data_IF_530093084124
#
_entry.id   IF_530093084124
#
_cell.length_a   1.000
_cell.length_b   1.000
_cell.length_c   1.000
_cell.angle_alpha   90.00
_cell.angle_beta   90.00
_cell.angle_gamma   90.00
#
_symmetry.space_group_name_H-M   'P 1'
#
loop_
_entity.id
_entity.type
_entity.pdbx_description
1 polymer ?
#
# COMPACT_ATOMS: atom_id res chain seq x y z
N UNK A 1 -16.15 25.50 -39.04
CA UNK A 1 -15.03 25.59 -38.23
C UNK A 1 -15.45 25.23 -37.27
N UNK A 2 -15.24 23.55 -36.84
CA UNK A 2 -15.38 22.75 -35.65
C UNK A 2 -13.81 22.78 -34.83
N UNK A 3 -13.79 23.36 -33.61
CA UNK A 3 -12.60 22.97 -33.04
C UNK A 3 -12.27 21.47 -32.90
N UNK A 4 -11.40 21.15 -33.41
CA UNK A 4 -10.53 19.24 -32.92
C UNK A 4 -10.75 19.39 -31.45
N UNK A 5 -12.18 18.48 -31.40
CA UNK A 5 -11.90 17.98 -29.59
C UNK A 5 -10.89 17.60 -29.26
N UNK A 6 -10.47 18.14 -28.19
CA UNK A 6 -8.93 17.76 -27.86
C UNK A 6 -9.19 16.14 -26.81
N UNK A 7 -10.25 16.08 -26.83
CA UNK A 7 -10.80 14.65 -26.01
C UNK A 7 -11.09 13.60 -27.23
N UNK A 8 -11.09 12.38 -26.87
CA UNK A 8 -11.65 11.09 -27.39
C UNK A 8 -12.31 9.97 -26.50
N UNK A 9 -13.45 9.73 -27.17
CA UNK A 9 -13.91 8.41 -25.85
C UNK A 9 -12.97 7.28 -26.70
N UNK A 10 -13.25 6.26 -25.65
CA UNK A 10 -13.14 4.84 -26.55
C UNK A 10 -14.41 3.61 -25.43
N UNK A 11 -15.16 3.27 -26.13
CA UNK A 11 -16.47 2.78 -25.49
C UNK A 11 -15.54 0.88 -25.44
N UNK A 12 -15.36 0.47 -24.08
CA UNK A 12 -15.09 -0.89 -23.83
C UNK A 12 -16.16 -1.98 -24.96
N UNK A 13 -15.27 -2.72 -25.56
CA UNK A 13 -16.43 -3.37 -26.98
C UNK A 13 -14.96 -4.83 -27.52
N UNK A 14 -15.57 -5.27 -27.86
CA UNK A 14 -15.13 -6.96 -28.51
C UNK A 14 -14.39 -6.25 -29.52
N UNK A 15 -14.48 -5.24 -30.21
CA UNK A 15 -13.37 -4.98 -31.37
C UNK A 15 -12.45 -4.19 -30.88
N UNK A 16 -12.35 -3.61 -29.48
CA UNK A 16 -11.40 -3.05 -28.36
C UNK A 16 -10.26 -3.79 -28.39
N UNK A 17 -11.31 -4.55 -27.39
CA UNK A 17 -10.30 -5.87 -27.21
C UNK A 17 -10.02 -6.52 -27.91
N UNK A 18 -9.62 -6.82 -29.57
CA UNK A 18 -9.70 -7.60 -30.50
C UNK A 18 -8.28 -6.76 -31.10
N UNK A 19 -8.25 -5.33 -31.37
CA UNK A 19 -7.20 -4.04 -31.18
C UNK A 19 -6.36 -4.29 -29.81
N UNK A 20 -6.36 -4.47 -29.12
CA UNK A 20 -5.84 -4.63 -27.74
C UNK A 20 -5.04 -5.75 -27.82
N UNK A 21 -5.89 -6.52 -28.21
CA UNK A 21 -4.77 -8.17 -28.24
C UNK A 21 -3.67 -8.33 -29.42
N UNK A 22 -4.01 -7.07 -30.62
CA UNK A 22 -2.57 -7.19 -31.66
C UNK A 22 -1.47 -6.47 -30.98
N UNK A 23 -1.63 -5.59 -30.38
CA UNK A 23 -0.93 -4.38 -29.63
C UNK A 23 -0.31 -5.31 -28.36
N UNK A 24 -0.99 -6.08 -27.70
CA UNK A 24 -0.35 -6.95 -26.37
C UNK A 24 -1.16 -7.82 -26.11
N UNK A 25 -0.77 -9.01 -25.97
CA UNK A 25 -1.48 -10.03 -25.64
C UNK A 25 -1.35 -10.22 -24.00
N UNK A 26 -3.07 -10.36 -23.67
CA UNK A 26 -3.65 -10.58 -22.62
C UNK A 26 -2.78 -11.54 -21.84
N UNK A 27 -2.68 -11.49 -20.18
CA UNK A 27 -1.65 -12.40 -19.91
C UNK A 27 -2.56 -12.21 -18.17
N UNK A 28 -2.44 -13.20 -17.29
CA UNK A 28 -2.54 -13.24 -16.04
C UNK A 28 -1.58 -13.35 -15.38
N UNK A 29 -1.55 -12.80 -13.96
CA UNK A 29 -0.32 -12.51 -13.36
C UNK A 29 -0.48 -13.67 -12.22
N UNK A 30 -1.42 -14.31 -11.85
CA UNK A 30 -1.52 -15.22 -11.25
C UNK A 30 -2.69 -16.67 -11.83
N UNK A 31 -2.56 -17.39 -11.32
CA UNK A 31 -3.60 -18.92 -11.75
C UNK A 31 -5.08 -17.91 -11.02
N UNK A 32 -5.89 -18.27 -12.00
CA UNK A 32 -7.31 -17.77 -10.99
C UNK A 32 -7.50 -16.29 -11.44
N UNK A 33 -6.27 -15.31 -11.34
CA UNK A 33 -6.92 -14.17 -12.02
C UNK A 33 -7.12 -13.62 -13.21
N UNK A 34 -8.34 -12.54 -13.33
CA UNK A 34 -8.39 -12.23 -14.73
C UNK A 34 -6.84 -11.81 -15.65
N UNK A 35 -7.16 -12.46 -17.15
CA UNK A 35 -5.96 -12.26 -17.93
C UNK A 35 -6.29 -10.26 -18.29
N UNK A 36 -5.18 -9.81 -18.11
CA UNK A 36 -4.96 -8.30 -18.59
C UNK A 36 -4.40 -8.24 -20.03
N UNK A 37 -4.31 -7.00 -20.92
CA UNK A 37 -3.31 -6.54 -21.66
C UNK A 37 -2.67 -5.33 -20.87
N UNK A 38 -1.58 -5.56 -20.92
CA UNK A 38 -0.74 -4.79 -20.25
C UNK A 38 0.40 -5.00 -20.87
N UNK A 39 1.05 -3.92 -21.23
CA UNK A 39 2.60 -3.76 -21.71
C UNK A 39 3.66 -3.56 -19.87
N UNK A 40 5.18 -4.28 -20.26
CA UNK A 40 5.62 -4.78 -19.46
C UNK A 40 6.11 -3.23 -18.34
N UNK A 41 5.95 -1.98 -18.55
CA UNK A 41 6.00 -0.68 -18.19
C UNK A 41 4.51 -0.66 -17.13
N UNK A 42 3.90 -1.21 -17.84
CA UNK A 42 2.13 -1.07 -16.80
C UNK A 42 2.21 -2.14 -15.82
N UNK A 43 2.44 -3.56 -16.41
CA UNK A 43 2.79 -4.54 -15.52
C UNK A 43 3.55 -4.00 -13.92
N UNK A 44 4.71 -3.71 -14.32
CA UNK A 44 5.76 -3.37 -13.67
C UNK A 44 4.84 -2.42 -12.12
N UNK A 45 4.12 -1.27 -12.74
CA UNK A 45 3.26 -0.06 -12.14
C UNK A 45 2.22 -0.55 -11.03
N UNK A 46 1.41 -1.62 -11.67
CA UNK A 46 0.06 -1.40 -11.92
C UNK A 46 -0.03 -2.32 -10.29
N UNK A 47 -0.85 -2.03 -10.00
CA UNK A 47 -1.54 -2.43 -8.65
C UNK A 47 -1.66 -4.00 -8.24
N UNK A 48 -1.40 -4.93 -8.00
CA UNK A 48 -1.83 -6.16 -7.96
C UNK A 48 -3.78 -6.73 -7.68
N UNK A 49 -3.90 -7.35 -8.65
CA UNK A 49 -5.61 -7.50 -8.52
C UNK A 49 -6.45 -7.78 -7.64
N UNK A 50 -5.84 -8.61 -6.64
CA UNK A 50 -6.01 -9.06 -5.38
C UNK A 50 -6.12 -8.17 -4.38
N UNK A 51 -5.27 -6.83 -4.85
CA UNK A 51 -4.91 -5.81 -3.68
C UNK A 51 -5.92 -4.71 -4.04
N UNK A 52 -6.08 -4.70 -5.15
CA UNK A 52 -7.28 -3.43 -6.05
C UNK A 52 -8.68 -4.30 -5.33
N UNK A 53 -9.00 -4.99 -5.34
CA UNK A 53 -10.12 -5.71 -5.13
C UNK A 53 -10.39 -5.65 -3.22
N UNK A 54 -9.21 -5.94 -2.40
CA UNK A 54 -9.52 -5.82 -1.69
C UNK A 54 -9.64 -4.37 -0.51
N UNK A 55 -9.21 -3.60 -1.61
CA UNK A 55 -9.38 -2.02 -1.41
C UNK A 55 -10.40 -1.20 -1.49
N UNK A 56 -11.07 -1.85 -2.98
CA UNK A 56 -12.68 -1.62 -3.16
C UNK A 56 -13.58 -1.89 -2.31
N UNK A 57 -13.25 -2.96 -1.48
CA UNK A 57 -14.19 -4.06 -0.43
C UNK A 57 -13.79 -3.07 0.94
N UNK A 58 -12.99 -2.00 0.76
CA UNK A 58 -13.34 -1.35 1.96
C UNK A 58 -14.28 -0.31 1.73
N UNK A 59 -14.73 0.00 0.97
CA UNK A 59 -15.50 1.41 0.52
C UNK A 59 -17.37 0.55 0.51
N UNK A 60 -17.70 1.09 1.76
CA UNK A 60 -19.31 1.19 1.70
C UNK A 60 -19.88 1.78 0.39
N UNK A 61 -21.05 0.99 -0.27
CA UNK A 61 -21.40 1.62 -1.65
C UNK A 61 -22.51 2.20 -1.04
N UNK A 62 -22.73 2.23 0.07
CA UNK A 62 -24.15 3.39 0.71
C UNK A 62 -23.16 4.74 1.21
N UNK A 63 -21.93 4.86 1.24
CA UNK A 63 -21.33 6.30 1.60
C UNK A 63 -20.98 7.13 0.30
N UNK A 64 -21.52 6.32 -1.23
CA UNK A 64 -21.34 7.40 -2.38
C UNK A 64 -22.60 7.88 -2.57
N UNK A 65 -22.66 8.72 -3.18
CA UNK A 65 -23.43 9.59 -3.50
C UNK A 65 -24.03 9.13 -5.31
N UNK A 66 -25.22 9.27 -5.89
CA UNK A 66 -25.59 8.71 -6.92
C UNK A 66 -24.31 9.31 -8.13
N UNK A 67 -24.45 8.10 -9.41
CA UNK A 67 -23.50 8.17 -10.36
C UNK A 67 -22.35 7.17 -10.78
N UNK A 68 -21.34 7.85 -11.15
CA UNK A 68 -20.36 6.92 -11.97
C UNK A 68 -18.94 6.92 -11.19
N UNK A 69 -17.95 5.98 -10.71
CA UNK A 69 -16.62 5.78 -10.80
C UNK A 69 -15.67 6.60 -11.75
N UNK A 70 -14.96 7.35 -11.50
CA UNK A 70 -13.91 8.10 -11.86
C UNK A 70 -12.65 7.92 -11.67
N UNK A 71 -12.04 7.32 -12.24
CA UNK A 71 -10.31 7.35 -12.43
C UNK A 71 -9.53 8.57 -12.94
N UNK A 72 -8.84 9.16 -13.12
CA UNK A 72 -8.48 10.82 -13.70
C UNK A 72 -7.22 10.03 -14.13
N UNK A 73 -6.71 9.07 -13.62
CA UNK A 73 -5.45 8.96 -14.48
C UNK A 73 -5.20 6.73 -14.41
N UNK A 74 -5.93 6.43 -15.06
CA UNK A 74 -6.60 5.15 -15.49
C UNK A 74 -5.50 4.53 -15.97
N UNK A 75 -4.44 4.44 -16.49
CA UNK A 75 -3.31 3.91 -16.50
C UNK A 75 -3.57 2.27 -17.10
N UNK A 76 -3.49 1.05 -16.53
CA UNK A 76 -4.13 -0.03 -16.91
C UNK A 76 -5.62 0.11 -16.58
N UNK A 77 -5.93 0.37 -16.07
CA UNK A 77 -7.45 0.00 -15.58
C UNK A 77 -7.90 -0.65 -14.32
N UNK A 78 -6.73 -1.17 -13.44
CA UNK A 78 -6.80 -2.46 -12.61
C UNK A 78 -8.08 -1.89 -11.47
N UNK A 79 -7.40 -0.90 -11.04
CA UNK A 79 -8.21 0.11 -9.55
C UNK A 79 -9.39 0.16 -10.10
N UNK A 80 -9.41 1.27 -11.48
CA UNK A 80 -11.51 1.27 -11.47
C UNK A 80 -11.73 0.10 -12.00
N UNK A 81 -11.66 -0.69 -12.72
CA UNK A 81 -12.30 -1.95 -12.58
C UNK A 81 -12.92 -2.32 -11.59
N UNK A 82 -12.00 -2.88 -10.48
CA UNK A 82 -12.12 -3.22 -8.96
C UNK A 82 -12.58 -2.33 -8.20
N UNK A 83 -12.93 -1.14 -8.23
CA UNK A 83 -13.76 -0.33 -7.68
C UNK A 83 -15.40 -0.20 -8.04
N UNK A 84 -14.93 -0.35 -9.88
CA UNK A 84 -16.76 -0.61 -10.22
C UNK A 84 -17.46 -2.11 -10.37
N UNK A 85 -16.27 -3.05 -10.34
CA UNK A 85 -16.83 -4.27 -9.85
C UNK A 85 -17.62 -4.90 -8.42
N UNK A 86 -16.99 -4.07 -7.42
CA UNK A 86 -17.19 -3.94 -5.97
C UNK A 86 -18.55 -3.00 -5.99
N UNK A 87 -18.46 -1.68 -6.25
CA UNK A 87 -19.38 -0.78 -5.57
C UNK A 87 -20.30 -1.03 -6.93
N UNK A 88 -20.55 -1.88 -7.84
CA UNK A 88 -21.44 -1.58 -8.50
C UNK A 88 -22.00 -0.83 -9.35
N UNK A 89 -21.21 0.02 -9.97
CA UNK A 89 -21.49 1.23 -10.78
C UNK A 89 -20.40 1.05 -11.93
N UNK A 90 -21.14 1.66 -12.94
CA UNK A 90 -20.19 2.43 -14.13
C UNK A 90 -18.99 2.78 -14.10
N UNK A 91 -18.11 3.03 -14.82
CA UNK A 91 -16.98 3.80 -14.85
C UNK A 91 -16.20 4.59 -15.67
N UNK A 92 -15.71 5.35 -15.36
CA UNK A 92 -14.61 6.23 -16.74
C UNK A 92 -13.70 6.43 -16.14
N UNK A 93 -12.62 5.85 -16.88
CA UNK A 93 -11.35 5.89 -16.68
C UNK A 93 -10.87 7.29 -17.66
N UNK A 94 -9.83 8.32 -17.26
CA UNK A 94 -8.99 9.04 -18.42
C UNK A 94 -7.97 9.15 -18.14
N UNK A 95 -6.72 8.81 -19.92
CA UNK A 95 -5.88 8.34 -20.13
C UNK A 95 -5.22 9.67 -21.24
N UNK A 96 -4.18 10.09 -20.84
CA UNK A 96 -3.40 10.50 -22.00
C UNK A 96 -2.86 10.14 -22.82
N UNK A 97 -2.36 8.97 -22.46
CA UNK A 97 -1.85 7.97 -23.56
C UNK A 97 -2.83 7.02 -24.02
N UNK A 98 -2.83 7.36 -25.95
CA UNK A 98 -4.05 6.69 -26.41
C UNK A 98 -3.95 5.55 -26.46
N UNK A 99 -3.10 4.99 -26.12
CA UNK A 99 -2.70 3.54 -26.55
C UNK A 99 -2.76 2.95 -25.37
N UNK A 100 -2.59 3.86 -23.69
CA UNK A 100 -2.29 2.69 -22.43
C UNK A 100 -4.51 3.09 -22.37
N UNK A 101 -5.37 3.78 -22.82
CA UNK A 101 -6.52 4.35 -23.10
C UNK A 101 -7.16 2.87 -23.90
N UNK A 102 -6.99 2.66 -24.75
CA UNK A 102 -7.09 1.41 -25.80
C UNK A 102 -7.32 0.02 -24.78
N UNK A 103 -5.72 0.00 -24.70
CA UNK A 103 -5.66 -1.36 -23.32
C UNK A 103 -6.81 -1.21 -22.20
N UNK A 104 -6.56 0.16 -21.12
CA UNK A 104 -7.60 -0.12 -20.47
C UNK A 104 -9.07 -0.30 -20.84
N UNK A 105 -9.44 0.04 -21.68
CA UNK A 105 -11.19 0.37 -22.12
C UNK A 105 -11.09 -1.72 -22.73
N UNK A 106 -10.17 -2.13 -23.45
CA UNK A 106 -10.03 -3.44 -23.43
C UNK A 106 -10.19 -4.47 -22.25
N UNK A 107 -9.63 -4.44 -21.39
CA UNK A 107 -9.27 -4.11 -19.57
C UNK A 107 -10.67 -4.51 -19.25
N UNK A 108 -11.49 -3.17 -19.18
CA UNK A 108 -12.61 -3.21 -18.57
C UNK A 108 -13.88 -3.84 -19.30
N UNK A 109 -13.79 -3.99 -20.82
CA UNK A 109 -14.40 -5.24 -20.95
C UNK A 109 -14.31 -6.37 -20.97
N UNK A 110 -12.92 -6.79 -20.91
CA UNK A 110 -12.90 -8.35 -20.60
C UNK A 110 -13.11 -8.75 -19.43
N UNK A 111 -13.30 -8.38 -18.21
CA UNK A 111 -13.99 -8.40 -16.76
C UNK A 111 -14.98 -8.14 -16.43
N UNK A 112 -15.83 -7.50 -17.41
CA UNK A 112 -17.37 -7.45 -17.85
C UNK A 112 -18.36 -8.74 -17.25
N UNK A 113 -19.17 -8.44 -16.36
CA UNK A 113 -20.04 -9.76 -16.65
C UNK A 113 -20.95 -9.34 -17.40
N UNK A 114 -21.11 -10.72 -18.51
CA UNK A 114 -21.82 -10.44 -19.31
C UNK A 114 -22.96 -9.60 -19.46
N UNK A 115 -23.99 -9.83 -18.12
CA UNK A 115 -25.46 -9.04 -18.03
C UNK A 115 -25.84 -8.12 -17.43
N UNK A 116 -23.90 -6.96 -17.05
CA UNK A 116 -24.19 -6.02 -16.19
C UNK A 116 -24.75 -4.96 -17.15
N UNK A 117 -26.14 -4.42 -17.32
CA UNK A 117 -26.88 -3.50 -17.89
C UNK A 117 -26.09 -1.94 -17.42
N UNK A 118 -25.54 -2.15 -16.17
CA UNK A 118 -25.04 -0.52 -15.99
C UNK A 118 -23.13 -0.24 -16.87
N UNK A 119 -22.74 -1.50 -17.47
CA UNK A 119 -21.14 -1.24 -17.55
C UNK A 119 -21.19 -0.83 -18.97
N UNK A 120 -23.00 -0.86 -20.23
CA UNK A 120 -23.11 -0.39 -20.84
C UNK A 120 -22.61 1.45 -21.52
N UNK A 121 -22.17 2.36 -19.54
CA UNK A 121 -21.93 3.08 -19.45
C UNK A 121 -20.96 3.24 -19.32
N UNK A 122 -19.66 2.41 -19.24
CA UNK A 122 -18.09 2.24 -18.90
C UNK A 122 -17.67 3.18 -20.33
N UNK A 123 -16.91 3.90 -20.14
CA UNK A 123 -16.18 5.01 -21.10
C UNK A 123 -14.66 4.53 -20.64
N UNK A 124 -13.38 5.26 -21.47
CA UNK A 124 -12.20 5.74 -21.73
C UNK A 124 -12.52 7.10 -22.05
N UNK A 125 -12.03 7.81 -21.92
CA UNK A 125 -11.70 9.56 -22.70
C UNK A 125 -10.27 9.38 -22.59
N UNK A 126 -9.99 9.78 -23.85
CA UNK A 126 -8.29 10.17 -24.12
C UNK A 126 -8.42 11.48 -23.70
N UNK A 127 -7.38 11.95 -23.42
CA UNK A 127 -7.33 13.88 -22.93
C UNK A 127 -6.60 13.86 -21.48
N UNK A 128 -6.64 15.08 -20.76
CA UNK A 128 -6.23 15.82 -19.90
C UNK A 128 -6.66 15.92 -18.84
N UNK A 129 -6.92 15.16 -17.83
CA UNK A 129 -7.59 15.28 -16.65
C UNK A 129 -8.01 16.53 -15.71
N UNK A 130 -6.72 17.26 -16.14
CA UNK A 130 -7.36 18.44 -15.64
C UNK A 130 -8.46 19.56 -15.84
N UNK A 131 -8.62 18.92 -17.57
CA UNK A 131 -9.67 19.88 -18.32
C UNK A 131 -11.11 18.20 -18.16
N UNK A 132 -11.53 18.83 -16.83
CA UNK A 132 -12.99 18.24 -16.60
C UNK A 132 -14.11 18.14 -17.33
N UNK A 133 -13.90 19.48 -18.12
CA UNK A 133 -15.23 19.78 -18.78
C UNK A 133 -15.08 19.66 -20.24
N UNK A 134 -14.04 19.16 -21.09
CA UNK A 134 -13.84 18.61 -22.17
C UNK A 134 -14.11 17.02 -21.55
N UNK A 135 -13.39 16.57 -20.78
CA UNK A 135 -13.76 14.92 -20.59
C UNK A 135 -15.31 14.69 -20.54
N UNK A 136 -16.02 15.59 -19.60
CA UNK A 136 -17.32 15.53 -19.04
C UNK A 136 -17.90 15.55 -20.63
N UNK A 137 -17.94 16.93 -20.94
CA UNK A 137 -18.46 16.77 -22.17
C UNK A 137 -18.11 15.60 -23.69
N UNK A 138 -17.18 15.26 -23.55
CA UNK A 138 -17.04 13.89 -24.58
C UNK A 138 -17.43 12.37 -24.03
N UNK A 139 -17.48 12.75 -22.77
CA UNK A 139 -17.88 11.71 -22.03
C UNK A 139 -19.61 11.53 -22.17
N UNK A 140 -20.49 12.38 -21.68
CA UNK A 140 -21.54 12.69 -21.96
C UNK A 140 -22.06 12.69 -23.31
N UNK A 141 -21.38 12.79 -24.56
CA UNK A 141 -21.38 12.75 -26.11
C UNK A 141 -21.55 10.96 -26.58
N UNK A 142 -20.46 10.59 -25.90
CA UNK A 142 -20.45 9.37 -26.64
C UNK A 142 -21.78 8.56 -25.69
N UNK A 143 -22.43 8.69 -24.67
CA UNK A 143 -23.00 7.75 -23.99
C UNK A 143 -24.38 8.61 -25.37
N UNK A 144 -24.64 9.43 -25.34
CA UNK A 144 -25.96 9.86 -26.13
C UNK A 144 -25.62 9.47 -27.46
N UNK A 145 -24.83 9.07 -28.12
CA UNK A 145 -24.23 8.66 -29.41
C UNK A 145 -24.97 7.10 -29.16
N UNK A 146 -24.31 6.13 -27.89
CA UNK A 146 -24.34 5.08 -27.74
C UNK A 146 -26.25 4.64 -27.57
N UNK A 147 -27.14 6.22 -27.54
CA UNK A 147 -28.61 5.66 -27.33
C UNK A 147 -28.66 5.89 -25.91
N UNK A 148 -27.59 6.11 -24.82
CA UNK A 148 -28.29 6.57 -23.56
C UNK A 148 -28.06 8.15 -23.31
N UNK A 149 -29.37 8.36 -22.80
CA UNK A 149 -29.72 10.08 -23.05
C UNK A 149 -29.18 10.58 -20.80
N UNK A 150 -28.79 9.61 -20.66
CA UNK A 150 -28.73 10.24 -19.06
C UNK A 150 -27.16 11.05 -19.09
N UNK A 151 -27.12 11.94 -18.37
CA UNK A 151 -26.03 12.62 -18.17
C UNK A 151 -25.15 12.31 -16.32
N UNK A 152 -24.61 11.27 -16.09
CA UNK A 152 -24.66 10.70 -14.69
C UNK A 152 -23.50 11.50 -14.34
N UNK A 153 -23.37 12.11 -13.35
CA UNK A 153 -22.61 12.76 -12.67
C UNK A 153 -21.51 11.47 -11.80
N UNK A 154 -19.82 12.47 -11.01
CA UNK A 154 -19.30 11.58 -11.02
C UNK A 154 -19.45 10.86 -9.33
N UNK A 155 -19.77 9.91 -8.85
CA UNK A 155 -19.82 9.30 -7.39
C UNK A 155 -18.65 9.26 -6.45
N UNK A 156 -17.54 8.93 -7.51
CA UNK A 156 -16.27 8.91 -6.24
C UNK A 156 -15.35 9.00 -7.63
N UNK A 157 -13.98 9.71 -7.16
CA UNK A 157 -12.65 9.96 -7.68
C UNK A 157 -11.93 9.26 -7.11
N UNK A 158 -10.75 8.47 -8.14
CA UNK A 158 -9.91 8.35 -7.42
C UNK A 158 -8.68 8.59 -8.47
N UNK A 159 -7.80 8.76 -8.13
CA UNK A 159 -6.56 9.31 -8.86
C UNK A 159 -5.44 8.61 -8.14
N UNK A 160 -4.19 7.93 -9.09
CA UNK A 160 -3.16 7.21 -8.36
C UNK A 160 -2.12 8.13 -10.00
N UNK A 161 -1.62 9.26 -9.24
CA UNK A 161 -0.86 10.06 -10.40
C UNK A 161 0.77 9.46 -10.54
N UNK A 162 0.84 9.17 -11.92
CA UNK A 162 2.66 8.94 -12.25
C UNK A 162 3.16 9.70 -11.62
N UNK A 163 4.71 8.92 -11.11
CA UNK A 163 5.72 9.42 -9.72
C UNK A 163 6.86 10.10 -10.80
N UNK A 164 7.19 10.65 -10.30
CA UNK A 164 8.98 11.18 -10.67
C UNK A 164 9.96 9.42 -10.90
N UNK A 165 10.80 9.62 -11.95
CA UNK A 165 11.25 8.46 -11.84
C UNK A 165 12.05 8.59 -10.82
N UNK A 166 12.76 9.36 -10.10
CA UNK A 166 13.70 9.17 -9.04
C UNK A 166 13.27 8.70 -7.95
N UNK A 167 13.38 7.05 -7.64
CA UNK A 167 13.15 5.93 -6.90
C UNK A 167 13.95 6.53 -5.72
N UNK A 168 13.95 7.36 -5.10
CA UNK A 168 14.60 8.06 -3.74
C UNK A 168 13.83 8.94 -3.08
N UNK A 169 13.34 10.16 -3.33
CA UNK A 169 12.34 10.99 -3.37
C UNK A 169 11.59 12.07 -4.27
N UNK A 170 10.14 11.57 -3.86
CA UNK A 170 9.22 12.33 -4.97
C UNK A 170 8.40 13.82 -4.41
N UNK A 171 9.02 14.37 -4.94
CA UNK A 171 8.33 15.60 -4.73
C UNK A 171 6.31 15.54 -5.58
N UNK A 172 5.62 16.37 -4.59
CA UNK A 172 4.45 16.64 -4.94
C UNK A 172 4.15 17.28 -6.24
N UNK A 173 5.08 18.15 -6.47
CA UNK A 173 4.57 18.92 -7.84
C UNK A 173 5.26 17.84 -8.98
N UNK A 174 5.57 17.05 -8.70
CA UNK A 174 5.97 16.35 -10.01
C UNK A 174 5.28 14.93 -10.27
N UNK A 175 4.37 15.12 -9.83
CA UNK A 175 3.10 13.84 -9.59
C UNK A 175 2.33 14.95 -10.89
N UNK A 176 1.97 13.90 -11.64
CA UNK A 176 0.99 13.73 -13.24
C UNK A 176 -0.10 13.16 -13.19
N UNK A 177 -1.50 13.30 -13.44
CA UNK A 177 -1.42 14.95 -13.51
C UNK A 177 -1.42 15.82 -11.85
N UNK A 178 -1.22 17.20 -11.65
CA UNK A 178 -1.28 17.94 -10.71
C UNK A 178 -2.38 18.33 -9.79
N UNK A 179 -2.28 17.79 -9.05
CA UNK A 179 -3.58 17.28 -7.48
C UNK A 179 -4.07 18.33 -7.71
N UNK A 180 -3.90 19.89 -7.15
CA UNK A 180 -4.74 20.75 -7.59
C UNK A 180 -5.52 21.28 -8.06
N UNK A 181 -5.28 21.56 -9.27
CA UNK A 181 -5.52 21.86 -10.46
C UNK A 181 -6.68 20.89 -10.84
N UNK A 182 -6.43 19.66 -10.55
CA UNK A 182 -7.54 18.16 -10.88
C UNK A 182 -8.69 18.52 -9.99
N UNK A 183 -8.03 18.69 -8.63
CA UNK A 183 -9.46 18.57 -7.52
C UNK A 183 -9.78 19.87 -8.06
N UNK A 184 -9.47 20.88 -8.66
CA UNK A 184 -10.28 21.80 -8.38
C UNK A 184 -11.30 22.02 -9.97
N UNK A 185 -10.94 21.18 -10.53
CA UNK A 185 -11.55 21.03 -12.35
C UNK A 185 -12.72 20.08 -12.08
N UNK A 186 -12.75 19.09 -11.10
CA UNK A 186 -13.87 18.32 -10.95
C UNK A 186 -14.74 18.44 -9.90
N UNK A 187 -14.59 19.42 -8.93
CA UNK A 187 -15.52 20.36 -7.70
C UNK A 187 -16.98 19.74 -8.73
N UNK A 188 -17.29 20.43 -9.60
CA UNK A 188 -18.28 20.85 -9.77
C UNK A 188 -19.30 19.66 -10.46
N UNK A 189 -18.69 18.48 -10.94
CA UNK A 189 -19.07 17.23 -11.28
C UNK A 189 -19.54 15.93 -10.57
N UNK A 190 -18.64 16.26 -9.09
CA UNK A 190 -18.78 15.61 -8.04
C UNK A 190 -20.11 15.76 -7.30
N UNK A 191 -20.90 14.23 -7.11
CA UNK A 191 -22.26 14.32 -5.95
C UNK A 191 -21.54 14.05 -4.30
N UNK A 192 -22.23 14.33 -3.91
CA UNK A 192 -22.11 14.30 -2.52
C UNK A 192 -22.50 13.13 -1.89
N UNK A 193 -21.24 12.27 -0.86
CA UNK A 193 -22.03 11.19 -0.10
C UNK A 193 -22.67 12.10 0.75
N UNK A 194 -23.28 11.06 2.04
CA UNK A 194 -23.83 11.61 3.69
C UNK A 194 -22.88 13.02 3.89
N UNK A 195 -20.66 12.62 3.92
CA UNK A 195 -20.41 12.90 4.84
C UNK A 195 -19.42 14.12 3.74
N UNK A 196 -19.66 14.18 2.38
CA UNK A 196 -18.95 15.21 1.38
C UNK A 196 -18.59 14.41 0.31
N UNK A 197 -17.60 14.88 -0.82
CA UNK A 197 -17.00 14.25 -1.73
C UNK A 197 -16.34 13.29 -1.61
N UNK A 198 -16.70 11.85 -2.30
CA UNK A 198 -15.88 10.66 -2.12
C UNK A 198 -14.54 10.95 -3.06
N UNK A 199 -13.63 11.31 -2.58
CA UNK A 199 -12.37 11.08 -3.21
C UNK A 199 -11.09 9.98 -2.49
N UNK A 200 -10.57 9.53 -3.55
CA UNK A 200 -9.57 8.70 -2.53
C UNK A 200 -7.96 9.42 -4.11
N UNK A 201 -7.23 9.58 -2.69
CA UNK A 201 -5.92 9.93 -3.78
C UNK A 201 -4.50 8.85 -3.55
N UNK A 202 -4.31 8.25 -4.45
CA UNK A 202 -2.97 7.15 -4.44
C UNK A 202 -1.61 7.54 -4.46
N UNK A 203 -1.31 8.08 -3.23
CA UNK A 203 -0.08 8.70 -3.43
C UNK A 203 1.27 8.32 -2.96
N UNK A 204 2.36 8.63 -3.43
CA UNK A 204 3.32 8.40 -3.34
C UNK A 204 4.10 7.74 -1.43
N UNK A 205 4.06 6.84 -1.15
CA UNK A 205 5.05 6.56 0.29
C UNK A 205 6.08 7.53 0.24
N UNK A 206 6.43 7.80 -0.46
CA UNK A 206 7.74 8.71 -0.17
C UNK A 206 7.64 10.45 0.23
N UNK A 207 6.49 10.40 0.51
CA UNK A 207 6.17 12.23 0.79
C UNK A 207 5.98 11.83 2.05
N UNK A 208 7.33 12.85 2.56
CA UNK A 208 7.43 13.42 4.15
C UNK A 208 6.03 14.16 4.58
N UNK A 209 6.21 14.74 6.14
CA UNK A 209 5.23 15.39 6.61
C UNK A 209 4.90 16.34 5.71
N UNK A 210 6.06 17.50 5.55
CA UNK A 210 5.60 18.52 5.10
C UNK A 210 4.89 18.51 3.74
N UNK A 211 5.00 17.58 2.89
CA UNK A 211 4.06 17.48 1.76
C UNK A 211 2.83 16.76 2.23
N UNK A 212 2.94 15.97 2.79
CA UNK A 212 1.40 15.43 3.18
C UNK A 212 0.46 16.74 3.70
N UNK A 213 1.21 17.48 4.67
CA UNK A 213 0.56 18.92 5.11
C UNK A 213 -0.25 20.01 3.93
N UNK A 214 1.16 19.46 2.58
CA UNK A 214 0.32 20.55 2.06
C UNK A 214 -0.60 19.88 1.10
N UNK A 215 -0.80 19.00 0.91
CA UNK A 215 -1.92 18.11 0.28
C UNK A 215 -3.14 17.86 1.30
N UNK A 216 -2.91 18.51 2.84
CA UNK A 216 -4.25 18.81 3.45
C UNK A 216 -4.66 19.61 3.51
N UNK A 217 -3.94 20.76 3.07
CA UNK A 217 -3.91 22.38 2.87
C UNK A 217 -4.81 22.41 1.61
N UNK A 218 -4.34 21.75 0.43
CA UNK A 218 -5.11 21.61 -0.80
C UNK A 218 -5.99 21.01 -0.87
N UNK A 219 -6.83 20.32 -0.38
CA UNK A 219 -7.89 19.70 0.08
C UNK A 219 -8.84 20.37 0.92
N UNK A 220 -7.82 20.94 2.24
CA UNK A 220 -9.18 21.84 2.77
C UNK A 220 -9.94 23.29 2.24
N UNK A 221 -8.41 23.77 1.37
CA UNK A 221 -9.22 24.54 0.42
C UNK A 221 -10.16 24.45 -0.86
N UNK A 222 -9.71 22.90 -1.34
CA UNK A 222 -10.80 22.59 -2.41
C UNK A 222 -12.07 22.76 -1.81
N UNK A 223 -11.99 21.44 -0.53
CA UNK A 223 -13.53 21.07 0.03
C UNK A 223 -13.60 20.94 1.58
N UNK A 224 -13.37 22.51 2.36
CA UNK A 224 -13.56 22.72 3.41
C UNK A 224 -14.47 21.98 4.59
N UNK A 225 -14.14 21.74 5.53
CA UNK A 225 -14.46 20.98 6.30
C UNK A 225 -14.79 19.46 6.50
N UNK A 226 -14.24 18.65 5.39
CA UNK A 226 -14.63 17.54 4.94
C UNK A 226 -13.60 16.24 5.71
N UNK A 227 -13.84 15.47 6.03
CA UNK A 227 -12.77 14.21 6.62
C UNK A 227 -12.22 13.88 5.95
N UNK A 228 -10.86 13.01 6.67
CA UNK A 228 -9.78 12.85 6.37
C UNK A 228 -9.00 11.48 6.65
N UNK A 229 -9.05 10.63 6.52
CA UNK A 229 -8.50 9.92 6.91
C UNK A 229 -6.83 9.47 5.92
N UNK A 230 -5.51 9.59 6.23
CA UNK A 230 -4.58 9.03 5.56
C UNK A 230 -4.48 7.56 6.16
N UNK A 231 -4.17 6.77 4.85
CA UNK A 231 -3.42 5.11 5.33
C UNK A 231 -2.52 4.73 4.22
N UNK A 232 -1.74 4.03 5.59
CA UNK A 232 -0.28 3.34 5.09
C UNK A 232 -0.46 2.04 5.09
N UNK A 233 -0.47 1.47 3.85
CA UNK A 233 -0.33 -0.02 3.61
C UNK A 233 1.00 -0.30 3.50
N UNK A 234 1.44 -1.90 3.87
CA UNK A 234 2.18 -3.01 3.73
C UNK A 234 1.92 -4.13 3.55
N UNK A 235 2.99 -4.31 2.68
CA UNK A 235 2.45 -5.84 2.26
C UNK A 235 3.55 -7.10 2.71
N UNK A 236 4.29 -6.46 3.60
CA UNK A 236 5.15 -7.13 4.76
C UNK A 236 6.44 -7.36 4.05
N UNK A 237 7.01 -6.33 3.18
CA UNK A 237 8.28 -5.99 3.09
C UNK A 237 9.37 -5.34 3.64
N UNK A 238 8.80 -5.10 4.86
CA UNK A 238 9.13 -4.03 5.56
C UNK A 238 9.43 -2.57 5.46
N UNK A 239 8.52 -2.48 4.68
CA UNK A 239 8.21 -1.13 4.24
C UNK A 239 6.81 -0.30 3.56
N UNK A 240 6.57 0.60 3.81
CA UNK A 240 5.25 1.31 3.67
C UNK A 240 5.39 1.30 2.00
N UNK A 241 4.16 0.49 1.43
CA UNK A 241 4.01 0.21 -0.26
C UNK A 241 3.41 0.94 -0.65
N UNK A 242 2.28 1.06 0.16
CA UNK A 242 1.38 2.68 -0.46
C UNK A 242 0.91 3.42 0.58
N UNK A 243 0.59 4.88 0.42
CA UNK A 243 0.06 6.03 0.68
C UNK A 243 -1.31 6.50 0.38
N UNK A 244 -2.06 6.56 1.16
CA UNK A 244 -3.55 7.23 0.26
C UNK A 244 -4.06 8.11 1.38
N UNK A 245 -5.12 9.12 0.59
CA UNK A 245 -5.79 9.75 1.59
C UNK A 245 -6.76 9.71 0.97
N UNK A 246 -8.18 9.00 2.53
CA UNK A 246 -9.55 9.15 1.65
C UNK A 246 -10.00 10.23 2.28
N UNK A 247 -10.97 10.92 1.71
CA UNK A 247 -11.80 12.09 1.99
C UNK A 247 -13.56 12.13 1.70
N UNK A 248 -13.77 13.04 2.51
CA UNK A 248 -15.42 13.11 2.64
C UNK A 248 -16.18 11.59 3.17
N UNK A 249 -16.71 11.21 2.38
CA UNK A 249 -17.66 10.03 2.90
C UNK A 249 -17.20 8.86 2.83
N UNK A 250 -15.85 8.87 2.05
CA UNK A 250 -14.60 7.99 2.30
C UNK A 250 -13.95 7.79 3.57
N UNK A 251 -13.79 8.93 3.90
CA UNK A 251 -12.65 9.09 4.90
C UNK A 251 -13.51 8.46 6.92
N UNK A 252 -12.59 7.65 7.40
CA UNK A 252 -13.04 7.16 8.86
C UNK A 252 -13.30 8.32 9.97
N UNK A 253 -14.14 7.94 10.91
CA UNK A 253 -13.91 9.07 12.24
C UNK A 253 -12.08 9.08 13.03
N UNK A 254 -11.38 8.52 12.48
CA UNK A 254 -9.72 8.84 12.42
C UNK A 254 -9.05 9.31 11.61
N UNK A 255 -8.14 10.09 11.92
CA UNK A 255 -7.68 10.88 10.88
C UNK A 255 -6.41 9.76 10.10
N UNK A 256 -6.16 9.13 10.87
CA UNK A 256 -5.01 7.82 10.37
C UNK A 256 -5.20 6.44 10.39
N UNK A 257 -4.97 5.66 9.25
CA UNK A 257 -4.79 4.24 9.14
C UNK A 257 -3.62 2.99 8.91
N UNK A 258 -3.31 2.34 9.56
CA UNK A 258 -2.45 1.16 9.09
C UNK A 258 -2.94 0.27 8.47
N UNK A 259 -2.67 -0.62 7.51
CA UNK A 259 -3.10 -1.72 7.10
C UNK A 259 -1.93 -2.92 6.81
N UNK A 260 -1.97 -4.05 7.06
CA UNK A 260 -1.49 -5.06 6.83
C UNK A 260 -2.05 -5.77 5.84
N UNK A 261 -1.44 -5.76 4.10
CA UNK A 261 -2.06 -6.35 2.98
C UNK A 261 -1.15 -8.14 2.82
N UNK A 262 -2.01 -8.57 2.60
CA UNK A 262 -2.03 -9.83 2.46
C UNK A 262 -2.18 -9.78 0.92
N UNK A 263 -1.87 -11.16 0.41
CA UNK A 263 -2.13 -11.38 -1.53
C UNK A 263 -3.29 -11.06 -1.69
N UNK A 264 -4.48 -11.65 -1.21
CA UNK A 264 -5.67 -11.12 -1.75
C UNK A 264 -6.68 -10.58 -0.46
N UNK A 265 -6.22 -10.07 0.60
CA UNK A 265 -7.34 -9.68 1.48
C UNK A 265 -6.73 -8.80 2.26
N UNK A 266 -7.25 -7.87 3.32
CA UNK A 266 -6.49 -7.43 4.50
C UNK A 266 -6.48 -8.25 5.68
N UNK A 267 -5.27 -8.31 6.19
CA UNK A 267 -4.95 -9.18 7.44
C UNK A 267 -4.76 -8.43 8.65
N UNK A 268 -5.15 -7.33 8.80
CA UNK A 268 -4.90 -6.07 9.62
C UNK A 268 -5.19 -5.19 9.43
N UNK A 269 -5.52 -3.88 10.04
CA UNK A 269 -6.06 -2.80 10.42
C UNK A 269 -6.22 -2.53 11.68
N UNK A 270 -5.59 -0.84 11.69
CA UNK A 270 -5.71 -0.37 12.73
C UNK A 270 -5.93 1.12 12.55
N UNK A 271 -6.44 1.86 13.32
CA UNK A 271 -7.30 3.49 13.64
C UNK A 271 -6.82 4.04 14.27
N UNK A 272 -6.64 5.33 14.15
CA UNK A 272 -6.53 5.99 15.69
C UNK A 272 -5.65 7.53 15.19
N UNK A 273 -5.47 8.17 16.33
CA UNK A 273 -4.74 9.42 15.81
C UNK A 273 -3.14 9.58 15.80
N UNK A 274 -2.90 10.29 15.48
CA UNK A 274 -1.59 10.19 15.17
C UNK A 274 -0.34 10.70 16.10
N UNK A 275 0.30 10.00 16.99
CA UNK A 275 1.33 10.48 17.79
C UNK A 275 2.97 10.13 17.46
N UNK A 276 3.90 11.21 17.44
CA UNK A 276 5.37 10.69 17.43
C UNK A 276 5.58 9.40 18.63
N UNK A 277 6.77 9.05 18.10
CA UNK A 277 7.68 7.74 19.09
C UNK A 277 8.46 8.23 19.32
N UNK A 278 8.99 7.87 20.64
CA UNK A 278 10.14 7.88 21.18
C UNK A 278 11.07 6.75 21.27
N UNK A 279 12.42 6.63 20.48
CA UNK A 279 13.51 5.61 20.85
C UNK A 279 14.17 5.78 21.81
N UNK A 280 14.54 4.35 23.18
CA UNK A 280 15.09 4.36 24.09
C UNK A 280 16.56 3.98 23.76
N UNK A 281 17.63 4.55 23.74
CA UNK A 281 18.90 3.70 23.90
C UNK A 281 19.44 2.67 25.30
N UNK A 282 19.89 1.90 24.76
CA UNK A 282 20.11 0.91 26.00
C UNK A 282 21.67 1.17 26.14
N UNK A 283 22.08 1.27 27.47
CA UNK A 283 23.43 0.84 27.56
C UNK A 283 23.91 0.01 28.38
N UNK A 284 22.85 -1.47 28.32
CA UNK A 284 23.62 -2.56 29.09
C UNK A 284 22.02 -3.24 27.73
N UNK A 285 22.93 -5.17 27.68
CA UNK A 285 22.17 -6.25 26.98
C UNK A 285 20.58 -6.32 27.28
N UNK A 286 19.71 -6.31 25.81
CA UNK A 286 18.52 -6.66 26.90
C UNK A 286 18.61 -8.10 27.72
N UNK A 287 18.11 -8.46 28.69
CA UNK A 287 17.92 -9.20 29.73
C UNK A 287 17.68 -10.51 29.29
N UNK A 288 18.27 -11.63 29.42
CA UNK A 288 17.80 -12.81 28.75
C UNK A 288 16.36 -13.45 29.18
N UNK A 289 16.14 -14.17 28.60
CA UNK A 289 14.04 -14.39 28.72
C UNK A 289 13.25 -13.07 28.43
N UNK A 290 13.51 -12.18 28.46
CA UNK A 290 12.85 -11.02 27.54
C UNK A 290 12.76 -11.56 26.66
N UNK A 291 11.79 -10.20 25.83
CA UNK A 291 11.17 -10.61 24.40
C UNK A 291 11.56 -9.69 23.12
N UNK A 292 11.69 -10.05 22.24
CA UNK A 292 12.04 -8.74 21.05
C UNK A 292 10.71 -8.94 20.07
N UNK A 293 10.07 -7.91 19.33
CA UNK A 293 9.27 -7.88 18.54
C UNK A 293 9.56 -7.36 17.27
N UNK A 294 10.11 -7.73 16.26
CA UNK A 294 10.28 -6.65 14.61
C UNK A 294 8.69 -6.59 14.08
N UNK A 295 8.02 -5.04 14.79
CA UNK A 295 7.28 -4.81 13.74
C UNK A 295 7.35 -3.99 12.58
N UNK A 296 5.90 -4.90 11.72
CA UNK A 296 6.14 -3.75 10.35
C UNK A 296 5.88 -2.05 10.51
N UNK A 297 6.94 -1.38 9.90
CA UNK A 297 7.49 0.02 10.01
C UNK A 297 6.10 0.90 9.81
N UNK A 298 4.99 0.07 8.76
CA UNK A 298 3.61 0.77 8.93
C UNK A 298 2.95 1.35 10.21
N UNK A 299 3.76 0.52 11.32
CA UNK A 299 2.58 1.32 12.75
C UNK A 299 3.53 2.06 12.83
N UNK A 300 4.50 2.40 12.96
CA UNK A 300 5.15 3.66 13.89
C UNK A 300 5.26 4.71 12.25
N UNK A 301 5.40 4.58 10.96
CA UNK A 301 5.49 5.44 10.18
C UNK A 301 3.54 5.97 9.94
N UNK A 302 2.88 5.18 10.38
CA UNK A 302 1.37 6.33 10.54
C UNK A 302 1.37 6.80 11.93
N UNK A 303 2.24 6.19 12.80
CA UNK A 303 1.95 7.09 14.35
C UNK A 303 1.09 6.73 14.72
N UNK A 304 0.73 5.07 14.56
CA UNK A 304 -0.29 4.54 15.16
C UNK A 304 0.28 3.50 16.54
N UNK A 305 1.72 3.75 16.97
CA UNK A 305 2.05 2.30 17.69
C UNK A 305 1.30 2.49 19.13
N UNK A 306 0.90 3.45 19.46
CA UNK A 306 0.13 3.10 20.80
C UNK A 306 -1.43 2.53 20.74
N UNK A 307 -2.11 2.92 19.89
CA UNK A 307 -3.11 2.20 19.38
C UNK A 307 -2.20 0.33 19.30
N UNK A 308 -1.72 0.25 18.86
CA UNK A 308 -1.12 -1.18 18.14
C UNK A 308 -0.92 -1.47 19.81
N UNK A 309 0.16 -0.90 20.69
CA UNK A 309 0.89 -1.17 22.22
C UNK A 309 -0.51 -1.87 23.15
N UNK A 310 -1.48 -0.97 22.85
CA UNK A 310 -2.57 -1.13 23.84
C UNK A 310 -3.19 -2.33 23.63
N UNK A 311 -3.44 -3.31 22.65
CA UNK A 311 -3.83 -4.54 22.25
C UNK A 311 -2.88 -5.50 22.22
N UNK A 312 -1.09 -4.75 21.60
CA UNK A 312 -0.64 -6.23 21.39
C UNK A 312 -0.17 -6.80 22.91
N UNK A 313 0.20 -5.62 24.07
CA UNK A 313 0.77 -5.87 25.07
C UNK A 313 0.04 -5.87 26.44
N UNK A 314 0.28 -7.00 27.02
CA UNK A 314 -0.22 -7.19 28.11
C UNK A 314 -0.27 -6.30 29.20
N UNK A 315 -1.31 -5.98 29.91
CA UNK A 315 -1.47 -4.69 31.42
C UNK A 315 -0.54 -5.06 32.15
N UNK A 316 0.25 -3.94 32.46
CA UNK A 316 1.19 -4.43 33.52
C UNK A 316 2.54 -4.75 32.43
N UNK A 317 2.19 -5.07 31.40
CA UNK A 317 3.95 -5.36 30.75
C UNK A 317 5.19 -4.47 30.44
N UNK A 318 5.77 -4.66 31.32
CA UNK A 318 6.81 -2.98 30.59
C UNK A 318 7.32 -3.63 28.92
N UNK A 319 7.24 -2.65 28.31
CA UNK A 319 7.27 -2.34 26.92
C UNK A 319 8.94 -1.11 26.76
N UNK A 320 9.61 -1.08 25.66
CA UNK A 320 10.38 0.11 25.10
C UNK A 320 10.65 -0.27 23.90
N UNK A 321 10.73 1.01 22.44
CA UNK A 321 10.73 1.18 21.74
C UNK A 321 12.31 1.29 21.27
N UNK A 322 13.54 0.24 20.92
CA UNK A 322 14.83 0.05 20.77
C UNK A 322 15.11 0.93 19.61
N UNK A 323 14.05 0.65 18.48
CA UNK A 323 14.61 1.52 17.32
C UNK A 323 13.21 1.04 16.23
N UNK A 324 13.05 2.41 16.13
CA UNK A 324 11.71 3.50 15.29
C UNK A 324 11.55 3.69 13.76
N UNK A 325 13.25 3.39 13.54
CA UNK A 325 13.42 3.82 11.99
C UNK A 325 14.03 2.81 10.88
N UNK A 326 13.52 2.85 10.26
CA UNK A 326 14.22 2.06 8.88
C UNK A 326 13.26 0.57 9.11
N UNK A 327 13.33 -0.71 8.11
CA UNK A 327 12.57 -1.72 7.90
C UNK A 327 12.47 -2.40 8.78
N UNK A 328 12.98 -2.34 9.91
CA UNK A 328 13.01 -3.25 11.24
C UNK A 328 12.69 -2.50 12.70
N UNK A 329 11.76 -1.89 12.71
CA UNK A 329 11.57 -1.51 14.32
C UNK A 329 11.42 -2.53 14.98
N UNK A 330 12.09 -2.42 16.22
CA UNK A 330 12.39 -3.27 17.68
C UNK A 330 11.55 -2.56 18.51
N UNK A 331 10.61 -3.50 19.21
CA UNK A 331 10.30 -3.31 20.68
C UNK A 331 10.84 -4.18 21.15
N UNK A 332 11.28 -4.06 22.74
CA UNK A 332 11.56 -5.05 23.75
C UNK A 332 10.69 -5.17 24.86
N UNK A 333 9.97 -6.34 25.65
CA UNK A 333 9.12 -6.36 26.49
C UNK A 333 9.24 -7.38 26.94
N UNK A 334 8.27 -7.28 28.47
CA UNK A 334 8.64 -8.36 29.42
C UNK A 334 8.63 -9.53 29.31
N UNK A 335 6.92 -9.58 28.45
CA UNK A 335 5.50 -10.71 28.61
C UNK A 335 5.85 -11.18 27.12
N UNK A 336 4.99 -12.19 26.54
CA UNK A 336 4.70 -12.61 25.47
C UNK A 336 3.39 -11.65 24.83
N UNK A 337 3.16 -11.31 23.45
CA UNK A 337 2.42 -10.84 23.05
C UNK A 337 1.10 -11.41 22.90
N UNK A 338 0.10 -10.37 23.06
CA UNK A 338 -1.52 -10.66 23.61
C UNK A 338 -1.77 -11.35 21.68
N UNK A 339 -3.03 -12.38 21.81
CA UNK A 339 -3.01 -12.92 20.85
C UNK A 339 -4.42 -12.28 19.95
N UNK A 340 -3.88 -10.93 19.00
CA UNK A 340 -5.16 -10.65 18.80
C UNK A 340 -4.52 -10.76 17.20
N UNK A 341 -5.92 -10.84 15.96
CA UNK A 341 -5.65 -10.53 14.84
C UNK A 341 -5.28 -9.17 14.39
N UNK A 342 -5.84 -8.49 14.88
CA UNK A 342 -5.50 -6.43 13.99
C UNK A 342 -3.75 -6.78 14.69
N UNK A 343 -3.46 -7.28 15.83
CA UNK A 343 -1.89 -7.09 16.42
C UNK A 343 -1.49 -7.89 15.08
N UNK A 344 -1.38 -9.42 15.22
CA UNK A 344 -0.26 -10.19 14.50
C UNK A 344 0.01 -10.16 13.12
N UNK A 345 -1.27 -9.56 12.07
CA UNK A 345 -0.66 -8.82 10.69
C UNK A 345 0.71 -8.34 10.90
N UNK A 346 0.67 -7.09 11.67
CA UNK A 346 1.86 -6.35 11.58
C UNK A 346 3.02 -6.81 12.44
N UNK A 347 3.32 -8.17 13.14
CA UNK A 347 4.53 -8.99 13.62
C UNK A 347 5.37 -9.77 12.68
N UNK A 348 6.52 -8.98 11.96
CA UNK A 348 7.07 -9.46 11.22
C UNK A 348 7.83 -11.00 11.87
N UNK A 349 8.27 -10.81 13.26
CA UNK A 349 9.27 -11.79 14.38
C UNK A 349 8.86 -11.89 15.47
N UNK A 350 8.68 -12.39 16.26
CA UNK A 350 8.52 -12.38 18.12
C UNK A 350 9.05 -13.18 18.42
N UNK A 351 10.00 -12.84 19.41
CA UNK A 351 10.52 -14.23 20.07
C UNK A 351 11.40 -13.77 21.61
N UNK A 352 11.70 -14.65 22.36
CA UNK A 352 12.45 -14.57 23.63
C UNK A 352 14.16 -14.93 23.46
N UNK A 353 14.48 -14.02 24.24
CA UNK A 353 16.39 -13.51 24.12
C UNK A 353 16.74 -14.77 24.66
N UNK A 354 17.73 -15.72 23.94
CA UNK A 354 18.63 -16.63 24.66
C UNK A 354 19.75 -16.45 24.27
N UNK A 355 20.26 -15.62 23.28
CA UNK A 355 21.88 -15.58 23.24
C UNK A 355 22.48 -14.08 22.97
N UNK A 356 23.41 -13.87 23.57
CA UNK A 356 24.27 -12.64 23.22
C UNK A 356 25.38 -13.29 22.31
N UNK A 357 25.73 -12.29 21.15
CA UNK A 357 26.96 -12.53 20.21
C UNK A 357 27.39 -10.80 20.40
N UNK A 358 28.95 -10.92 20.42
CA UNK A 358 29.53 -9.31 20.11
C UNK A 358 29.92 -9.62 18.47
N UNK A 359 29.83 -10.05 17.62
CA UNK A 359 30.15 -9.84 16.13
C UNK A 359 29.11 -11.36 15.37
N UNK A 360 28.65 -10.44 14.16
CA UNK A 360 27.91 -11.18 13.56
C UNK A 360 28.41 -12.19 13.03
N UNK A 361 27.06 -13.54 12.62
CA UNK A 361 27.80 -14.79 11.63
C UNK A 361 28.74 -14.10 10.60
N UNK A 362 29.78 -15.10 10.42
CA UNK A 362 30.52 -14.27 9.03
C UNK A 362 30.83 -15.77 8.70
N UNK A 363 31.56 -15.71 6.89
CA UNK A 363 31.96 -16.73 6.50
C UNK A 363 32.81 -17.77 6.84
N UNK A 364 33.57 -17.96 7.41
CA UNK A 364 34.74 -18.71 8.77
C UNK A 364 34.15 -18.93 9.85
N UNK A 365 33.26 -18.64 10.46
CA UNK A 365 32.35 -18.48 11.67
C UNK A 365 31.01 -19.38 12.14
N UNK A 366 30.55 -19.72 10.31
CA UNK A 366 29.06 -20.07 10.29
C UNK A 366 28.95 -21.45 10.98
N UNK A 367 30.10 -22.76 11.16
CA UNK A 367 30.05 -23.42 11.44
C UNK A 367 29.80 -23.25 13.05
N UNK A 368 30.85 -22.41 13.77
CA UNK A 368 30.81 -22.65 15.44
C UNK A 368 29.73 -21.68 15.57
N UNK A 369 28.55 -20.47 14.64
CA UNK A 369 27.86 -20.07 14.91
C UNK A 369 26.47 -21.56 15.25
N UNK A 370 26.50 -21.91 14.38
CA UNK A 370 25.30 -23.42 14.21
C UNK A 370 25.86 -24.12 15.35
N UNK A 371 26.81 -24.51 15.81
CA UNK A 371 26.81 -25.74 16.80
C UNK A 371 26.31 -24.52 18.04
N UNK A 372 27.17 -23.38 18.00
CA UNK A 372 26.63 -22.72 19.64
C UNK A 372 25.03 -22.89 19.56
N UNK A 373 24.48 -22.33 18.35
CA UNK A 373 22.64 -22.25 17.86
C UNK A 373 22.35 -23.93 18.60
N UNK A 374 22.18 -24.83 17.61
CA UNK A 374 22.38 -26.33 18.35
C UNK A 374 22.24 -26.48 19.58
N UNK A 375 22.98 -25.83 20.81
CA UNK A 375 23.49 -26.36 22.14
C UNK A 375 21.98 -25.48 22.78
N UNK A 376 21.20 -24.29 22.25
CA UNK A 376 19.75 -24.13 22.66
C UNK A 376 18.84 -24.49 21.64
N UNK A 377 18.76 -25.32 21.50
CA UNK A 377 18.08 -26.68 20.83
C UNK A 377 17.25 -25.57 19.75
N UNK A 378 17.96 -24.87 18.79
CA UNK A 378 17.68 -24.09 17.95
C UNK A 378 17.90 -24.56 16.28
N UNK A 379 17.07 -24.95 15.69
CA UNK A 379 17.38 -25.53 14.61
C UNK A 379 17.02 -24.68 12.93
N UNK A 380 17.04 -23.55 13.63
CA UNK A 380 16.95 -22.60 12.24
C UNK A 380 16.73 -21.17 12.55
N UNK A 381 17.76 -20.15 11.94
CA UNK A 381 17.77 -19.12 12.86
C UNK A 381 17.79 -18.01 11.10
N UNK A 382 17.06 -17.13 11.23
CA UNK A 382 17.07 -16.29 10.24
C UNK A 382 17.30 -14.61 10.72
N UNK A 383 18.23 -14.55 9.62
CA UNK A 383 19.32 -12.79 9.60
C UNK A 383 18.85 -11.93 9.94
N UNK A 384 18.24 -11.03 10.69
CA UNK A 384 17.15 -9.57 10.77
C UNK A 384 18.10 -8.65 10.84
N UNK A 385 19.76 -8.91 11.23
CA UNK A 385 20.23 -7.94 11.53
C UNK A 385 21.14 -7.05 9.86
N UNK A 386 21.36 -6.12 10.51
CA UNK A 386 22.18 -4.55 9.39
C UNK A 386 23.30 -5.51 8.91
N UNK A 387 23.34 -6.19 7.07
CA UNK A 387 24.37 -6.78 6.87
C UNK A 387 24.50 -5.91 5.45
N UNK A 388 25.43 -6.15 5.13
CA UNK A 388 25.86 -5.92 3.69
C UNK A 388 24.49 -7.08 2.82
N UNK A 389 23.77 -6.52 1.86
CA UNK A 389 23.05 -6.96 0.91
C UNK A 389 23.61 -7.92 -0.06
N UNK A 390 25.08 -7.74 -0.05
CA UNK A 390 25.27 -8.66 -0.96
C UNK A 390 25.91 -10.11 -0.42
N UNK A 391 26.46 -10.18 0.62
CA UNK A 391 26.75 -10.64 1.81
C UNK A 391 25.61 -11.43 2.30
N UNK A 392 24.66 -11.03 2.85
CA UNK A 392 23.12 -11.42 3.87
C UNK A 392 22.80 -12.42 3.02
N UNK A 393 22.74 -13.12 1.66
CA UNK A 393 22.09 -13.65 1.30
C UNK A 393 23.17 -15.43 0.97
N UNK A 394 24.08 -14.49 0.51
CA UNK A 394 24.87 -15.96 1.32
C UNK A 394 25.18 -16.69 2.49
N UNK A 395 25.61 -15.73 3.40
CA UNK A 395 25.25 -16.02 5.06
C UNK A 395 24.39 -16.44 5.43
N UNK A 396 22.76 -16.17 4.99
CA UNK A 396 21.50 -16.48 5.54
C UNK A 396 21.34 -17.92 4.86
N UNK A 397 21.97 -18.53 3.54
CA UNK A 397 21.91 -19.86 2.98
C UNK A 397 23.24 -20.54 3.50
N UNK A 398 24.13 -20.63 3.67
CA UNK A 398 25.12 -20.85 4.39
C UNK A 398 24.62 -21.50 5.99
N UNK A 399 24.32 -20.56 6.60
CA UNK A 399 23.83 -21.20 7.86
C UNK A 399 22.91 -21.92 8.17
N UNK A 400 21.86 -21.63 6.76
CA UNK A 400 20.80 -22.61 6.69
C UNK A 400 20.81 -24.14 6.60
N UNK A 401 22.07 -24.21 5.46
CA UNK A 401 22.99 -25.35 5.25
C UNK A 401 23.53 -26.17 6.21
N UNK A 402 24.18 -25.26 7.13
CA UNK A 402 25.00 -25.28 8.41
C UNK A 402 24.41 -26.31 9.65
N UNK A 403 22.61 -25.61 9.54
CA UNK A 403 21.58 -25.97 10.77
C UNK A 403 20.66 -27.39 10.00
N UNK A 404 20.61 -27.89 8.65
CA UNK A 404 19.78 -28.30 8.32
C UNK A 404 19.46 -29.76 8.97
N UNK A 405 20.37 -30.68 9.52
CA UNK A 405 20.23 -31.65 10.08
C UNK A 405 19.55 -31.56 11.43
N UNK A 406 19.74 -30.11 12.32
CA UNK A 406 19.58 -29.84 13.63
C UNK A 406 17.83 -29.63 13.52
N UNK A 407 17.69 -30.26 14.36
CA UNK A 407 15.91 -30.43 15.39
C UNK A 407 15.93 -29.93 16.16
N UNK A 408 14.88 -28.27 16.29
CA UNK A 408 15.02 -27.67 17.48
C UNK A 408 14.18 -26.06 16.81
N UNK A 409 14.00 -25.56 17.84
CA UNK A 409 12.95 -24.22 17.32
C UNK A 409 13.51 -23.05 16.05
N UNK A 410 12.63 -22.30 16.00
CA UNK A 410 13.01 -21.55 15.02
C UNK A 410 13.70 -20.41 15.72
N UNK A 411 14.25 -19.77 15.25
CA UNK A 411 14.82 -18.10 15.59
C UNK A 411 15.35 -17.22 14.80
N UNK A 412 15.76 -15.85 15.48
CA UNK A 412 16.03 -14.75 14.56
C UNK A 412 17.05 -13.63 15.58
N UNK A 413 18.17 -13.65 14.32
CA UNK A 413 18.85 -12.75 14.73
C UNK A 413 19.01 -11.35 14.38
N UNK A 414 18.74 -10.23 15.70
CA UNK A 414 18.76 -9.07 15.36
C UNK A 414 20.44 -8.53 16.00
N UNK A 415 20.27 -7.61 15.07
CA UNK A 415 21.27 -6.19 15.78
C UNK A 415 20.65 -5.08 16.45
N UNK A 416 21.51 -5.05 17.14
CA UNK A 416 21.07 -3.72 18.71
C UNK A 416 22.05 -2.77 18.75
N UNK A 417 22.18 -1.55 18.84
CA UNK A 417 22.98 -0.41 19.21
C UNK A 417 22.72 -0.13 20.77
N UNK A 418 24.02 -0.59 21.38
CA UNK A 418 24.23 0.01 22.71
C UNK A 418 25.05 1.09 22.81
N UNK A 419 24.88 1.52 23.66
CA UNK A 419 25.52 3.32 24.20
C UNK A 419 25.98 2.90 25.23
N UNK A 420 27.40 3.47 25.38
CA UNK A 420 28.09 3.17 27.06
C UNK A 420 28.68 4.66 26.74
N UNK A 421 29.65 4.79 27.79
CA UNK A 421 30.42 5.96 28.05
C UNK A 421 31.61 6.13 27.26
N UNK A 422 32.02 5.21 26.53
CA UNK A 422 33.22 4.56 26.08
C UNK A 422 33.00 4.37 24.16
N UNK A 423 31.49 4.68 23.95
CA UNK A 423 31.21 4.92 22.69
C UNK A 423 29.62 4.07 22.50
N UNK A 424 29.30 4.36 21.30
CA UNK A 424 28.51 3.21 21.06
C UNK A 424 28.98 1.61 20.20
N UNK A 425 28.48 0.63 20.23
CA UNK A 425 28.68 -0.46 19.52
C UNK A 425 27.18 -1.62 19.50
N UNK A 426 27.54 -2.20 18.63
CA UNK A 426 26.27 -2.94 18.01
C UNK A 426 26.38 -4.05 18.47
N UNK A 427 25.57 -5.07 19.04
CA UNK A 427 25.80 -6.50 20.01
C UNK A 427 24.75 -7.38 18.58
N UNK A 428 24.75 -8.51 19.00
CA UNK A 428 23.68 -8.94 17.84
C UNK A 428 23.16 -10.29 19.14
N UNK A 429 21.63 -10.27 19.11
CA UNK A 429 20.57 -10.92 19.84
C UNK A 429 20.04 -12.28 19.13
N UNK A 430 20.10 -13.20 19.36
CA UNK A 430 19.24 -14.72 18.94
C UNK A 430 17.95 -14.53 19.71
N UNK A 431 16.85 -14.94 19.24
CA UNK A 431 15.92 -14.73 19.61
C UNK A 431 15.12 -15.82 19.57
N UNK A 432 14.32 -16.83 20.05
CA UNK A 432 13.76 -18.08 19.50
C UNK A 432 12.58 -17.55 19.31
N UNK A 433 12.06 -18.15 18.27
CA UNK A 433 10.43 -17.90 17.98
C UNK A 433 9.48 -18.08 18.79
N UNK A 434 8.38 -17.65 19.59
CA UNK A 434 7.48 -18.44 20.21
C UNK A 434 6.23 -18.06 19.37
#
# INVERSE_FOLDING_TARGET
MSEDSSHASVRPSSSVTKEAGKRVVAKSARKGEPSFHMTDQMRRLSTPWGVALARAGQIDPHSLGPGIILDAAAGSGIQLIAYSNILKRPSLGVEIDGNAAVLCAANMFAVAEKDDIQRTMDRVVIGDSTDSEGVMTEFWSSLREAGTRAHPPVAMLHLDPARPRDAQNHHIDEMKPSIEPLLSSWKKYLELGPDGPCILLDLSPRLDEEQRSMIDEIVERIYPGCGRTWEWMSRGGGRVDRLSMWVGSLSSDNSRRCVRMGTKRIMSSIEGEGIGVSRVRLSEPPPFDSWITIVDPVVLESGLQDEWISKAIPDGSGFSWIRTEGRRPLLIHTDPLNDDHEVNGFIISSGRVVQHKLSPPEIHTISQTASSLARLEIGSVTLRCSLDPEIHPKLQRRLHKAMREIEGARSFMVDIELSRDTGDYTMYVVCIEE
#
